data_IF_804439136919
#
_entry.id   IF_804439136919
#
_cell.length_a   1.000
_cell.length_b   1.000
_cell.length_c   1.000
_cell.angle_alpha   90.00
_cell.angle_beta   90.00
_cell.angle_gamma   90.00
#
_symmetry.space_group_name_H-M   'P 1'
#
loop_
_entity.id
_entity.type
_entity.pdbx_description
1 polymer ?
#
# COMPACT_ATOMS: atom_id res chain seq x y z
N UNK A 1 11.73 -0.56 4.79
CA UNK A 1 11.70 -2.22 4.84
C UNK A 1 10.68 -3.23 4.48
N UNK A 2 10.80 -3.75 3.34
CA UNK A 2 10.49 -4.61 2.64
C UNK A 2 9.55 -5.79 3.06
N UNK A 3 9.63 -6.01 4.10
CA UNK A 3 9.25 -7.33 5.34
C UNK A 3 8.05 -6.81 5.49
N UNK A 4 7.70 -5.01 6.33
CA UNK A 4 6.92 -4.42 6.97
C UNK A 4 6.22 -3.57 5.76
N UNK A 5 6.29 -3.41 4.64
CA UNK A 5 5.14 -2.93 3.30
C UNK A 5 4.70 -3.97 2.96
N UNK A 6 5.28 -5.70 2.50
CA UNK A 6 4.59 -6.79 2.46
C UNK A 6 3.22 -6.92 3.12
N UNK A 7 3.96 -6.60 4.63
CA UNK A 7 2.74 -7.34 5.68
C UNK A 7 1.67 -5.94 5.59
N UNK A 8 2.10 -5.19 5.60
CA UNK A 8 1.13 -3.84 5.60
C UNK A 8 -0.40 -4.23 4.34
N UNK A 9 0.58 -4.24 2.96
CA UNK A 9 -0.23 -4.50 1.59
C UNK A 9 -1.04 -5.64 1.77
N UNK A 10 -0.80 -6.74 2.40
CA UNK A 10 -1.49 -7.69 2.78
C UNK A 10 -2.43 -8.18 3.82
N UNK A 11 -2.48 -6.80 5.35
CA UNK A 11 -2.89 -7.05 6.03
C UNK A 11 -4.39 -5.97 5.47
N UNK A 12 -3.89 -4.80 4.91
CA UNK A 12 -4.61 -3.06 4.99
C UNK A 12 -5.47 -3.34 3.98
N UNK A 13 -5.20 -4.17 2.36
CA UNK A 13 -5.95 -4.60 1.31
C UNK A 13 -5.94 -6.12 0.91
N UNK A 14 -5.73 -6.76 1.39
CA UNK A 14 -5.93 -8.35 0.98
C UNK A 14 -5.14 -8.57 0.02
N UNK A 15 -3.94 -8.12 -0.41
CA UNK A 15 -3.04 -8.47 -1.58
C UNK A 15 -2.41 -9.87 -1.16
N UNK A 16 -1.67 -10.36 -2.45
CA UNK A 16 -1.07 -11.55 -1.96
C UNK A 16 0.55 -11.18 -2.64
N UNK A 17 1.68 -11.34 -2.58
CA UNK A 17 2.47 -12.09 -2.86
C UNK A 17 2.86 -12.77 -4.44
N UNK A 18 2.44 -12.14 -5.73
CA UNK A 18 2.88 -13.17 -6.85
C UNK A 18 3.75 -13.48 -7.44
N UNK A 19 4.56 -12.68 -6.98
CA UNK A 19 5.99 -12.79 -7.76
C UNK A 19 7.08 -12.21 -6.96
N UNK A 20 8.47 -12.83 -6.77
CA UNK A 20 9.91 -11.74 -6.56
C UNK A 20 10.66 -11.66 -7.53
N UNK A 21 11.59 -10.53 -7.64
CA UNK A 21 13.03 -11.00 -8.61
C UNK A 21 13.95 -10.08 -7.85
N UNK A 22 15.23 -11.04 -7.95
CA UNK A 22 15.96 -10.58 -7.09
C UNK A 22 17.51 -10.19 -8.21
N UNK A 23 18.31 -8.74 -8.25
CA UNK A 23 19.17 -8.46 -8.64
C UNK A 23 20.19 -9.66 -8.52
N UNK A 24 20.98 -10.34 -9.32
CA UNK A 24 21.99 -10.55 -9.56
C UNK A 24 22.83 -11.07 -8.67
N UNK A 25 23.45 -9.11 -8.03
CA UNK A 25 24.64 -8.32 -7.34
C UNK A 25 23.77 -8.40 -5.79
N UNK A 26 22.89 -8.59 -5.91
CA UNK A 26 22.12 -8.66 -4.15
C UNK A 26 21.40 -6.83 -4.55
N UNK A 27 21.66 -6.19 -5.34
CA UNK A 27 21.53 -4.63 -5.22
C UNK A 27 19.71 -4.21 -5.11
N UNK A 28 19.03 -5.47 -5.33
CA UNK A 28 17.85 -4.52 -5.76
C UNK A 28 16.71 -6.20 -5.58
N UNK A 29 15.64 -6.00 -4.68
CA UNK A 29 14.28 -6.73 -4.88
C UNK A 29 13.03 -6.17 -5.32
N UNK A 30 12.62 -7.25 -6.21
CA UNK A 30 11.29 -6.32 -6.45
C UNK A 30 10.38 -7.62 -6.00
N UNK A 31 9.36 -6.64 -4.70
CA UNK A 31 8.07 -8.08 -4.54
C UNK A 31 7.15 -7.20 -5.44
N UNK A 32 5.98 -8.27 -6.26
CA UNK A 32 5.07 -7.66 -6.62
C UNK A 32 3.89 -8.71 -6.29
N UNK A 33 3.17 -7.66 -5.44
CA UNK A 33 1.72 -7.87 -5.17
C UNK A 33 0.32 -7.61 -6.01
N UNK A 34 -0.69 -8.57 -6.12
CA UNK A 34 -1.75 -8.25 -6.31
C UNK A 34 -3.14 -8.86 -5.91
N UNK A 35 -4.18 -8.48 -6.42
CA UNK A 35 -5.28 -9.26 -5.96
C UNK A 35 -5.83 -10.52 -6.24
N UNK A 36 -5.35 -11.00 -6.68
CA UNK A 36 -5.79 -12.83 -7.40
C UNK A 36 -6.55 -12.75 -8.43
N UNK A 37 -7.71 -11.70 -8.83
CA UNK A 37 -8.67 -11.09 -9.79
C UNK A 37 -8.35 -10.75 -11.09
N UNK A 38 -7.24 -9.64 -11.01
CA UNK A 38 -7.03 -8.76 -12.14
C UNK A 38 -5.59 -9.17 -12.49
N UNK A 39 -5.32 -8.51 -13.21
CA UNK A 39 -3.73 -7.90 -13.97
C UNK A 39 -3.26 -7.17 -13.06
N UNK A 40 -3.69 -6.40 -11.92
CA UNK A 40 -3.29 -5.17 -11.64
C UNK A 40 -2.00 -6.02 -10.39
N UNK A 41 -1.22 -4.76 -10.12
CA UNK A 41 -0.15 -5.51 -9.30
C UNK A 41 0.64 -3.88 -8.99
N UNK A 42 1.09 -4.34 -7.69
CA UNK A 42 1.47 -3.05 -7.16
C UNK A 42 2.92 -3.76 -7.06
N UNK A 43 4.24 -3.15 -7.17
CA UNK A 43 5.93 -3.65 -7.05
C UNK A 43 6.67 -2.96 -5.95
N UNK A 44 6.97 -3.17 -5.14
CA UNK A 44 7.62 -2.98 -4.09
C UNK A 44 8.81 -3.09 -4.38
N UNK A 45 10.05 -2.14 -4.21
CA UNK A 45 11.33 -2.35 -4.47
C UNK A 45 12.01 -2.09 -3.21
N UNK A 46 12.70 -2.32 -3.29
CA UNK A 46 13.85 -2.81 -2.32
C UNK A 46 15.25 -2.23 -2.69
N UNK A 47 16.27 -1.42 -1.96
CA UNK A 47 17.15 -0.98 -2.76
C UNK A 47 18.48 -1.16 -1.62
N UNK A 48 19.09 -2.13 -1.83
CA UNK A 48 20.29 -2.90 -1.00
C UNK A 48 20.70 -0.98 -0.19
N UNK A 49 21.26 -0.27 -1.16
CA UNK A 49 21.96 1.16 -0.96
C UNK A 49 21.38 2.28 -1.09
N UNK A 50 20.05 1.91 -0.60
CA UNK A 50 18.84 3.86 0.08
C UNK A 50 18.65 3.10 1.02
N UNK A 51 19.68 3.25 2.08
CA UNK A 51 18.89 2.72 3.49
C UNK A 51 18.27 4.34 3.84
N UNK A 52 18.34 5.12 3.73
CA UNK A 52 17.11 6.50 4.21
C UNK A 52 15.84 6.47 3.68
N UNK A 53 14.69 7.34 4.09
CA UNK A 53 13.58 7.15 3.64
C UNK A 53 13.43 8.03 2.07
N UNK A 54 12.42 7.86 1.54
CA UNK A 54 12.91 8.39 0.55
C UNK A 54 11.36 9.87 0.99
N UNK A 55 11.55 10.78 -0.26
CA UNK A 55 11.31 11.68 -0.38
C UNK A 55 10.03 11.79 -1.17
N UNK A 56 8.68 12.14 -0.60
CA UNK A 56 7.51 11.59 -1.03
C UNK A 56 6.54 13.22 -1.52
N UNK A 57 7.72 14.37 -1.17
CA UNK A 57 7.38 15.33 -1.75
C UNK A 57 5.92 15.78 -1.13
N UNK A 58 4.85 16.18 -1.61
CA UNK A 58 3.52 16.71 -1.03
C UNK A 58 2.73 14.98 -1.05
N UNK A 59 3.08 14.66 -1.38
CA UNK A 59 2.18 13.40 -1.54
C UNK A 59 1.04 13.76 -2.78
N UNK A 60 1.60 14.24 -3.90
CA UNK A 60 0.43 15.18 -4.85
C UNK A 60 0.35 13.69 -5.82
N UNK A 61 0.53 12.45 -5.91
CA UNK A 61 -0.11 11.53 -6.49
C UNK A 61 -0.02 10.29 -5.32
N UNK A 62 -0.80 9.24 -6.01
CA UNK A 62 -1.51 7.95 -5.14
C UNK A 62 -2.57 7.31 -5.58
N UNK A 63 -2.90 6.36 -4.97
CA UNK A 63 -3.54 5.05 -5.56
C UNK A 63 -4.75 5.11 -4.82
N UNK A 64 -5.78 4.71 -5.09
CA UNK A 64 -7.11 4.79 -4.78
C UNK A 64 -7.32 2.66 -5.04
N UNK A 65 -8.32 2.38 -3.99
CA UNK A 65 -8.57 1.03 -3.77
C UNK A 65 -10.25 1.52 -3.93
N UNK A 66 -11.14 0.31 -4.36
CA UNK A 66 -12.44 0.42 -3.65
C UNK A 66 -12.43 -0.67 -3.15
N UNK A 67 -13.44 -0.41 -2.22
CA UNK A 67 -13.11 -1.81 -1.33
C UNK A 67 -15.12 -2.55 -1.18
N UNK A 68 -15.60 -3.66 -1.14
CA UNK A 68 -16.91 -3.89 -0.91
C UNK A 68 -17.31 -3.46 0.36
N UNK A 69 -16.36 -3.54 1.25
CA UNK A 69 -17.38 -3.12 2.78
C UNK A 69 -16.47 -1.74 3.06
N UNK A 70 -16.92 -0.90 2.96
CA UNK A 70 -16.19 0.14 3.55
C UNK A 70 -16.33 0.46 4.78
N UNK A 71 -17.36 0.28 5.57
CA UNK A 71 -16.86 0.10 7.41
C UNK A 71 -16.10 -0.52 7.84
N UNK A 72 -16.61 -2.30 7.63
CA UNK A 72 -15.29 -2.88 7.47
C UNK A 72 -13.71 -2.47 7.57
N UNK A 73 -13.54 -1.89 5.98
CA UNK A 73 -12.56 -1.59 5.99
C UNK A 73 -12.03 -0.65 6.90
N UNK A 74 -13.08 0.41 7.35
CA UNK A 74 -12.66 1.79 7.72
C UNK A 74 -12.15 1.17 9.66
N UNK A 75 -13.05 -0.13 10.09
CA UNK A 75 -12.54 -0.47 11.21
C UNK A 75 -10.98 -1.46 11.48
N UNK A 76 -10.63 -1.60 10.01
CA UNK A 76 -9.55 -2.73 10.09
C UNK A 76 -8.33 -1.83 10.16
N UNK A 77 -8.66 -0.12 8.93
CA UNK A 77 -7.76 0.70 9.06
C UNK A 77 -7.69 1.08 10.36
N UNK A 78 -8.17 1.63 10.67
CA UNK A 78 -8.64 2.24 12.44
C UNK A 78 -7.62 1.68 13.36
N UNK A 79 -7.71 0.03 13.69
CA UNK A 79 -7.00 -0.80 14.57
C UNK A 79 -5.89 -0.37 13.80
N UNK A 80 -5.46 -0.66 13.21
CA UNK A 80 -4.24 -0.68 12.48
C UNK A 80 -3.10 0.79 12.64
N UNK A 81 -3.95 1.84 12.90
CA UNK A 81 -3.55 3.18 13.08
C UNK A 81 -2.98 3.89 11.98
N UNK A 82 -3.32 3.45 10.89
CA UNK A 82 -2.35 3.73 9.44
C UNK A 82 -3.52 4.57 8.57
N UNK A 83 -4.70 5.49 8.84
CA UNK A 83 -6.19 6.48 8.82
C UNK A 83 -5.32 7.85 8.91
N UNK A 84 -4.81 8.14 7.63
CA UNK A 84 -4.05 9.68 8.03
C UNK A 84 -4.83 10.86 7.57
N UNK A 85 -6.09 10.62 7.01
CA UNK A 85 -6.88 11.82 6.74
C UNK A 85 -8.23 10.71 5.99
N UNK A 86 -9.14 11.74 6.85
CA UNK A 86 -10.31 11.58 6.31
C UNK A 86 -11.37 12.93 5.47
N UNK A 87 -12.13 12.50 4.36
CA UNK A 87 -13.09 13.30 4.18
C UNK A 87 -14.39 13.05 4.25
N UNK A 88 -15.13 13.12 5.45
CA UNK A 88 -16.37 12.73 5.82
C UNK A 88 -17.20 13.03 4.50
N UNK A 89 -17.27 14.50 4.26
CA UNK A 89 -18.00 15.31 3.10
C UNK A 89 -17.85 14.36 1.65
N UNK A 90 -16.63 14.07 1.50
CA UNK A 90 -16.69 12.73 0.03
C UNK A 90 -17.30 11.65 0.46
N UNK A 91 -16.89 10.77 1.73
CA UNK A 91 -16.86 9.29 2.07
C UNK A 91 -16.12 9.42 1.70
N UNK A 92 -14.98 9.19 1.92
CA UNK A 92 -14.00 8.76 1.61
C UNK A 92 -12.55 8.96 3.02
N UNK A 93 -11.51 8.56 2.75
CA UNK A 93 -10.22 8.43 3.76
C UNK A 93 -9.03 7.80 3.06
N UNK A 94 -8.00 8.63 3.73
CA UNK A 94 -6.43 8.10 3.22
C UNK A 94 -5.60 7.28 3.99
N UNK A 95 -5.00 6.37 3.42
CA UNK A 95 -4.32 5.66 5.03
C UNK A 95 -2.98 5.95 4.48
N UNK A 96 -1.88 5.81 5.63
CA UNK A 96 -0.50 5.90 5.01
C UNK A 96 0.20 4.21 4.97
N UNK A 97 1.26 4.34 4.02
CA UNK A 97 1.41 2.95 3.91
C UNK A 97 3.45 2.98 4.61
N UNK A 98 3.84 1.99 5.37
CA UNK A 98 5.36 2.42 6.41
C UNK A 98 6.44 2.94 5.55
N UNK A 99 6.30 3.53 4.59
CA UNK A 99 6.99 4.25 4.36
C UNK A 99 5.93 6.03 3.90
N UNK A 100 4.97 5.84 4.50
CA UNK A 100 4.31 6.95 4.05
C UNK A 100 3.40 7.60 2.75
N UNK A 101 3.54 6.63 1.59
CA UNK A 101 3.11 6.48 0.48
C UNK A 101 1.40 6.35 1.24
N UNK A 102 0.84 7.65 0.66
CA UNK A 102 -0.58 7.79 0.76
C UNK A 102 -2.05 6.86 -0.78
N UNK A 103 -2.81 6.31 0.48
CA UNK A 103 -3.58 5.51 -0.58
C UNK A 103 -5.32 5.88 0.02
N UNK A 104 -5.53 6.17 -1.00
CA UNK A 104 -6.96 6.07 -1.06
C UNK A 104 -8.08 5.57 -0.67
N UNK A 105 -9.31 4.91 0.11
CA UNK A 105 -9.96 4.15 0.20
C UNK A 105 -11.45 4.73 -0.15
N UNK A 106 -12.03 4.33 -1.10
CA UNK A 106 -13.06 4.37 -1.76
C UNK A 106 -14.62 3.58 -1.42
N UNK A 107 -15.60 3.89 -0.88
CA UNK A 107 -17.03 2.82 -0.89
C UNK A 107 -16.95 1.85 -2.85
N UNK A 108 -17.01 0.79 -2.88
CA UNK A 108 -17.52 0.10 -4.30
C UNK A 108 -18.67 0.96 -4.65
N UNK A 109 -18.36 1.46 -5.77
CA UNK A 109 -19.89 2.05 -6.39
C UNK A 109 -20.93 1.31 -7.43
#
# INVERSE_FOLDING_TARGET
DINKSVAFYQKALGLKVERTKEANDGSFILTYLGDGLSNFQIELTWLRDHPQAYELGENESHICFEVDDFDQAYQLHKEMGCICFENKAMGLYFINDPDDYWIEIIPKK
#
